data_IF_817538660683
#
_entry.id   IF_817538660683
#
_cell.length_a   1.000
_cell.length_b   1.000
_cell.length_c   1.000
_cell.angle_alpha   90.00
_cell.angle_beta   90.00
_cell.angle_gamma   90.00
#
_symmetry.space_group_name_H-M   'P 1'
#
loop_
_entity.id
_entity.type
_entity.pdbx_description
1 polymer ?
#
# COMPACT_ATOMS: atom_id res chain seq x y z
N UNK A 1 19.64 -81.77 4.46
CA UNK A 1 20.33 -80.84 3.56
C UNK A 1 19.78 -81.01 1.76
N UNK A 2 18.84 -79.50 1.35
CA UNK A 2 18.37 -78.49 1.77
C UNK A 2 17.45 -77.86 0.84
N UNK A 3 16.88 -76.94 0.38
CA UNK A 3 15.64 -76.94 0.40
C UNK A 3 15.00 -75.74 -0.62
N UNK A 4 13.85 -75.47 -0.61
CA UNK A 4 13.32 -73.64 -0.96
C UNK A 4 12.00 -73.82 -1.93
N UNK A 5 10.64 -73.02 -0.41
CA UNK A 5 10.15 -72.07 -1.03
C UNK A 5 8.78 -71.78 -1.77
N UNK A 6 7.88 -71.68 -1.20
CA UNK A 6 6.62 -70.67 -1.29
C UNK A 6 6.09 -69.80 -2.66
N UNK A 7 5.16 -70.48 -3.18
CA UNK A 7 4.17 -70.09 -4.11
C UNK A 7 2.80 -69.48 -3.05
N UNK A 8 2.78 -69.05 -2.02
CA UNK A 8 0.91 -68.73 -1.14
C UNK A 8 0.87 -67.39 -0.75
N UNK A 9 1.08 -66.15 -1.31
CA UNK A 9 1.42 -64.15 -1.06
C UNK A 9 0.61 -63.80 -1.97
N UNK A 10 0.32 -64.18 -3.11
CA UNK A 10 -0.53 -63.45 -4.13
C UNK A 10 -2.22 -62.93 -4.23
N UNK A 11 -2.51 -63.73 -3.23
CA UNK A 11 -4.67 -63.74 -3.59
C UNK A 11 -4.83 -63.33 -1.60
N UNK A 12 -3.82 -62.92 -0.98
CA UNK A 12 -5.09 -62.65 0.10
C UNK A 12 -4.66 -61.08 0.49
N UNK A 13 -3.66 -60.58 -0.78
CA UNK A 13 -3.84 -58.79 -0.54
C UNK A 13 -4.60 -58.21 -1.67
N UNK A 14 -5.56 -59.22 -2.54
CA UNK A 14 -6.46 -58.37 -3.47
C UNK A 14 -7.94 -58.40 -3.01
N UNK A 15 -7.99 -59.12 -1.88
CA UNK A 15 -9.37 -58.79 -0.69
C UNK A 15 -9.97 -57.84 -0.01
N UNK A 16 -8.41 -56.95 -0.11
CA UNK A 16 -8.33 -56.22 1.15
C UNK A 16 -8.13 -54.95 0.49
N UNK A 17 -8.13 -54.60 -0.41
CA UNK A 17 -8.20 -53.40 -0.91
C UNK A 17 -9.06 -52.77 -1.51
N UNK A 18 -10.21 -53.42 -1.80
CA UNK A 18 -12.07 -53.22 -2.18
C UNK A 18 -12.78 -52.73 -1.27
N UNK A 19 -12.12 -52.50 -0.08
CA UNK A 19 -13.82 -52.54 1.00
C UNK A 19 -13.25 -51.30 1.67
N UNK A 20 -12.67 -50.07 1.42
CA UNK A 20 -12.41 -48.89 1.73
C UNK A 20 -12.19 -47.10 0.97
N UNK A 21 -13.30 -47.25 0.54
CA UNK A 21 -13.53 -46.15 -0.31
C UNK A 21 -14.73 -45.52 -0.02
N UNK A 22 -15.89 -45.91 1.11
CA UNK A 22 -16.45 -45.00 1.42
C UNK A 22 -16.71 -44.52 2.50
N UNK A 23 -15.63 -44.20 3.37
CA UNK A 23 -15.69 -43.54 4.30
C UNK A 23 -15.05 -41.74 3.95
N UNK A 24 -14.61 -41.42 2.58
CA UNK A 24 -14.51 -40.22 2.04
C UNK A 24 -15.50 -39.86 1.34
N UNK A 25 -16.60 -40.19 1.68
CA UNK A 25 -17.81 -39.63 1.08
C UNK A 25 -18.42 -38.52 2.21
N UNK A 26 -17.98 -37.90 3.12
CA UNK A 26 -18.30 -36.11 3.47
C UNK A 26 -18.79 -36.10 2.85
N UNK A 27 -20.38 -36.10 2.43
CA UNK A 27 -21.00 -35.09 1.79
C UNK A 27 -20.35 -33.90 1.69
N UNK A 28 -20.00 -33.68 0.74
CA UNK A 28 -19.46 -32.37 0.07
C UNK A 28 -20.39 -31.23 -0.04
N UNK A 29 -21.27 -31.13 0.93
CA UNK A 29 -22.16 -30.23 1.25
C UNK A 29 -21.27 -29.17 0.55
N UNK A 30 -22.28 -28.76 -0.96
CA UNK A 30 -21.74 -27.68 -2.04
C UNK A 30 -22.00 -26.37 -0.94
N UNK A 31 -21.04 -26.11 -0.71
CA UNK A 31 -20.63 -24.63 0.03
C UNK A 31 -22.14 -23.56 -0.41
N UNK A 32 -23.03 -22.98 0.27
CA UNK A 32 -24.15 -21.99 0.68
C UNK A 32 -23.26 -21.00 -0.39
N UNK A 33 -23.32 -21.02 -1.85
CA UNK A 33 -22.87 -19.35 -2.43
C UNK A 33 -23.31 -18.29 -2.14
N UNK A 34 -24.49 -18.49 -2.13
CA UNK A 34 -25.43 -17.10 -1.70
C UNK A 34 -24.95 -16.69 -0.91
N UNK A 35 -25.05 -17.34 0.65
CA UNK A 35 -24.30 -16.97 1.79
C UNK A 35 -22.83 -16.41 1.66
N UNK A 36 -22.06 -16.69 0.71
CA UNK A 36 -20.70 -16.70 0.28
C UNK A 36 -21.17 -15.03 0.02
N UNK A 37 -21.33 -15.14 -1.16
CA UNK A 37 -21.83 -13.99 -1.87
C UNK A 37 -22.59 -12.44 -1.04
N UNK A 38 -23.44 -12.81 -0.67
CA UNK A 38 -23.83 -11.83 0.70
C UNK A 38 -22.76 -11.18 1.49
N UNK A 39 -21.97 -12.41 2.23
CA UNK A 39 -20.99 -11.65 3.08
C UNK A 39 -19.73 -11.06 2.32
N UNK A 40 -19.59 -11.35 1.23
CA UNK A 40 -18.72 -10.42 0.49
C UNK A 40 -19.33 -9.00 -0.09
N UNK A 41 -20.52 -9.11 -0.59
CA UNK A 41 -21.40 -7.68 -0.75
C UNK A 41 -21.42 -7.19 0.75
N UNK A 42 -21.72 -7.74 1.87
CA UNK A 42 -21.80 -6.88 3.06
C UNK A 42 -20.33 -6.06 3.39
N UNK A 43 -19.26 -7.19 3.18
CA UNK A 43 -18.19 -6.54 3.92
C UNK A 43 -17.24 -4.92 2.59
N UNK A 44 -17.72 -5.59 1.58
CA UNK A 44 -17.38 -4.60 0.53
C UNK A 44 -18.95 -3.01 0.45
N UNK A 45 -19.56 -3.43 1.51
CA UNK A 45 -20.79 -2.91 2.34
C UNK A 45 -19.88 -1.89 3.08
N UNK A 46 -19.23 -2.28 4.02
CA UNK A 46 -18.97 -1.62 5.22
C UNK A 46 -17.84 -0.99 5.16
N UNK A 47 -17.06 -0.78 3.51
CA UNK A 47 -16.25 -0.08 3.55
C UNK A 47 -16.39 1.10 2.65
N UNK A 48 -17.82 1.57 2.34
CA UNK A 48 -18.19 2.78 1.87
C UNK A 48 -18.32 1.93 0.28
N UNK A 49 -18.69 0.71 -0.19
CA UNK A 49 -18.50 0.48 -1.57
C UNK A 49 -19.44 -0.27 -1.98
N UNK A 50 -20.28 -0.40 -3.04
CA UNK A 50 -21.54 -1.17 -3.35
C UNK A 50 -21.33 -2.12 -4.33
N UNK A 51 -21.82 -3.30 -3.86
CA UNK A 51 -21.46 -4.79 -4.65
C UNK A 51 -22.60 -5.22 -5.25
N UNK A 52 -22.58 -5.19 -6.90
CA UNK A 52 -24.24 -5.85 -7.22
C UNK A 52 -23.63 -7.08 -7.99
N UNK A 53 -24.34 -8.16 -8.14
CA UNK A 53 -24.54 -9.11 -9.41
C UNK A 53 -25.80 -9.74 -9.81
N UNK A 54 -25.82 -10.13 -10.83
CA UNK A 54 -26.65 -10.62 -11.16
C UNK A 54 -27.57 -12.01 -11.23
N UNK A 55 -26.91 -12.64 -10.33
CA UNK A 55 -26.83 -13.82 -9.86
C UNK A 55 -26.24 -14.74 -9.37
N UNK A 56 -25.68 -16.26 -8.75
CA UNK A 56 -24.76 -17.08 -8.08
C UNK A 56 -24.79 -17.99 -8.59
N UNK A 57 -23.71 -18.61 -9.06
CA UNK A 57 -23.56 -19.87 -9.33
C UNK A 57 -22.90 -20.97 -8.36
N UNK A 58 -23.05 -21.55 -7.71
CA UNK A 58 -22.16 -23.15 -7.15
C UNK A 58 -22.20 -24.05 -7.72
N UNK A 59 -20.88 -24.71 -7.93
CA UNK A 59 -20.03 -25.56 -8.61
C UNK A 59 -18.97 -26.35 -7.45
N UNK A 60 -19.45 -27.34 -6.45
CA UNK A 60 -18.51 -27.69 -5.82
C UNK A 60 -18.52 -26.78 -4.66
N UNK A 61 -16.99 -26.53 -4.55
CA UNK A 61 -16.39 -24.98 -3.41
C UNK A 61 -16.25 -24.02 -4.98
N UNK A 62 -16.79 -24.10 -5.42
CA UNK A 62 -16.63 -22.74 -6.30
C UNK A 62 -17.41 -21.58 -6.51
N UNK A 63 -17.65 -20.65 -6.00
CA UNK A 63 -18.72 -19.38 -6.12
C UNK A 63 -18.32 -18.49 -7.35
N UNK A 64 -19.43 -17.93 -8.21
CA UNK A 64 -19.05 -17.35 -9.09
C UNK A 64 -20.53 -15.81 -9.45
N UNK A 65 -20.09 -14.90 -8.93
CA UNK A 65 -20.64 -14.01 -8.92
C UNK A 65 -21.44 -13.27 -10.53
N UNK A 66 -22.04 -13.66 -11.15
CA UNK A 66 -22.36 -13.30 -12.74
C UNK A 66 -22.84 -11.43 -12.67
N UNK A 67 -22.13 -11.09 -13.80
CA UNK A 67 -22.43 -9.47 -14.08
C UNK A 67 -22.31 -8.96 -12.91
N UNK A 68 -20.64 -9.10 -11.99
CA UNK A 68 -20.92 -7.80 -10.97
C UNK A 68 -20.58 -6.70 -11.19
N UNK A 69 -20.85 -5.94 -10.84
CA UNK A 69 -20.78 -4.04 -10.84
C UNK A 69 -20.71 -3.76 -9.38
N UNK A 70 -19.50 -3.15 -9.33
CA UNK A 70 -18.36 -2.36 -7.70
C UNK A 70 -18.74 -1.18 -8.28
N UNK A 71 -19.54 -0.27 -6.93
CA UNK A 71 -19.32 1.42 -6.86
C UNK A 71 -18.53 1.55 -5.41
N UNK A 72 -18.12 2.50 -6.01
CA UNK A 72 -17.39 3.48 -4.49
C UNK A 72 -17.85 5.09 -4.31
N UNK A 73 -17.63 5.54 -3.51
CA UNK A 73 -17.68 6.81 -2.91
C UNK A 73 -16.56 7.16 -3.91
N UNK A 74 -17.43 8.55 -4.57
CA UNK A 74 -16.69 9.71 -5.84
C UNK A 74 -16.98 9.19 -7.13
N UNK A 75 -17.56 7.80 -7.26
CA UNK A 75 -17.51 7.33 -8.72
C UNK A 75 -19.15 7.31 -9.20
N UNK A 76 -19.43 8.05 -10.26
CA UNK A 76 -20.61 8.74 -10.47
C UNK A 76 -21.64 7.30 -11.36
N UNK A 77 -20.96 6.30 -11.42
CA UNK A 77 -21.52 5.30 -12.44
C UNK A 77 -20.80 3.79 -11.92
N UNK A 78 -21.74 2.43 -11.59
CA UNK A 78 -21.09 1.12 -10.90
C UNK A 78 -19.62 1.17 -11.89
N UNK A 79 -18.82 0.39 -11.83
CA UNK A 79 -17.91 0.00 -12.51
C UNK A 79 -18.68 -1.29 -13.16
N UNK A 80 -18.76 -1.75 -14.12
CA UNK A 80 -18.95 -3.70 -14.43
C UNK A 80 -17.63 -4.06 -14.29
N UNK A 81 -17.74 -4.77 -13.70
CA UNK A 81 -16.58 -6.05 -13.25
C UNK A 81 -16.81 -7.00 -14.05
N UNK A 82 -18.10 -7.86 -14.33
CA UNK A 82 -18.21 -9.12 -14.79
C UNK A 82 -18.04 -10.31 -14.04
N UNK A 83 -18.00 -11.60 -14.23
CA UNK A 83 -17.63 -12.64 -13.07
C UNK A 83 -16.66 -12.72 -12.08
N UNK A 84 -17.33 -12.55 -11.22
CA UNK A 84 -16.21 -12.88 -9.82
C UNK A 84 -16.38 -14.00 -9.28
N UNK A 85 -15.16 -15.25 -9.62
CA UNK A 85 -14.98 -16.59 -9.23
C UNK A 85 -14.30 -16.41 -7.99
N UNK A 86 -14.70 -17.17 -6.98
CA UNK A 86 -13.92 -17.95 -5.88
C UNK A 86 -14.11 -19.30 -5.52
N UNK A 87 -12.53 -19.76 -5.70
CA UNK A 87 -12.33 -21.00 -5.85
C UNK A 87 -12.20 -21.45 -4.13
N UNK A 88 -12.02 -23.12 -4.08
CA UNK A 88 -11.89 -23.58 -2.68
C UNK A 88 -12.44 -22.87 -1.64
N UNK A 89 -13.40 -22.79 -1.81
CA UNK A 89 -14.63 -21.72 -0.91
C UNK A 89 -14.85 -23.00 0.47
N UNK A 90 -14.80 -22.67 1.61
CA UNK A 90 -14.78 -23.60 2.72
C UNK A 90 -15.41 -23.10 3.90
N UNK A 91 -16.52 -23.09 4.51
CA UNK A 91 -16.90 -22.72 6.07
C UNK A 91 -16.14 -22.84 6.83
N UNK A 92 -16.32 -21.96 7.72
CA UNK A 92 -15.28 -21.52 9.29
C UNK A 92 -16.84 -21.47 10.14
N UNK A 93 -16.14 -21.77 11.29
CA UNK A 93 -17.19 -22.02 12.31
C UNK A 93 -17.71 -20.30 12.70
N UNK A 94 -18.96 -20.22 13.08
CA UNK A 94 -19.69 -18.81 13.26
C UNK A 94 -20.38 -18.65 12.12
N UNK A 95 -20.34 -19.18 10.46
CA UNK A 95 -21.10 -18.49 9.48
C UNK A 95 -19.80 -17.66 8.83
N UNK A 96 -18.57 -18.09 9.07
CA UNK A 96 -17.87 -17.48 8.03
C UNK A 96 -17.36 -18.01 7.30
N UNK A 97 -16.19 -17.77 5.77
CA UNK A 97 -16.19 -18.72 4.53
C UNK A 97 -14.52 -18.15 4.81
N UNK A 98 -13.35 -19.44 4.61
CA UNK A 98 -12.35 -18.77 3.98
C UNK A 98 -12.46 -19.23 2.26
N UNK A 99 -11.72 -19.07 1.85
CA UNK A 99 -11.88 -18.60 0.56
C UNK A 99 -10.31 -18.87 -0.21
N UNK A 100 -9.59 -19.87 -0.87
CA UNK A 100 -8.93 -20.14 -1.57
C UNK A 100 -8.17 -19.28 -2.66
N UNK A 101 -8.69 -19.22 -3.05
CA UNK A 101 -8.74 -18.15 -4.35
C UNK A 101 -9.89 -17.06 -4.80
N UNK A 102 -9.38 -15.46 -5.10
CA UNK A 102 -11.02 -14.90 -5.90
C UNK A 102 -9.80 -14.27 -7.02
N UNK A 103 -11.10 -14.76 -7.96
CA UNK A 103 -10.06 -14.09 -9.08
C UNK A 103 -11.30 -13.08 -10.12
N UNK A 104 -10.67 -11.95 -10.47
CA UNK A 104 -11.78 -10.92 -11.21
C UNK A 104 -11.10 -10.76 -12.53
N UNK A 105 -12.12 -10.83 -13.34
CA UNK A 105 -11.77 -10.83 -14.92
C UNK A 105 -10.98 -9.48 -15.39
N UNK A 106 -10.47 -9.52 -16.33
CA UNK A 106 -10.05 -8.46 -16.89
C UNK A 106 -11.00 -7.37 -16.91
N UNK A 107 -10.65 -5.79 -16.35
CA UNK A 107 -11.39 -5.02 -16.34
C UNK A 107 -10.84 -4.02 -17.56
N UNK A 108 -11.92 -3.26 -18.71
CA UNK A 108 -11.64 -3.23 -19.37
C UNK A 108 -12.37 -1.35 -19.08
N UNK A 109 -12.28 -0.24 -18.97
CA UNK A 109 -13.32 0.83 -18.55
C UNK A 109 -13.13 2.04 -19.32
N UNK A 110 -13.88 2.25 -19.87
CA UNK A 110 -13.78 3.74 -20.44
C UNK A 110 -14.40 4.69 -19.62
N UNK A 111 -14.35 6.04 -19.04
CA UNK A 111 -14.83 6.72 -18.03
C UNK A 111 -15.81 7.81 -19.18
N UNK A 112 -17.10 7.85 -19.15
CA UNK A 112 -18.21 8.90 -19.33
C UNK A 112 -18.02 10.08 -19.89
N UNK A 113 -17.25 10.75 -19.28
CA UNK A 113 -16.63 12.06 -19.13
C UNK A 113 -15.36 11.97 -19.80
N UNK A 114 -15.03 11.54 -20.26
CA UNK A 114 -13.28 10.62 -20.94
C UNK A 114 -13.34 9.31 -22.09
N UNK A 115 -14.29 9.76 -22.80
CA UNK A 115 -14.43 8.41 -24.23
C UNK A 115 -13.41 8.17 -24.69
N UNK A 116 -12.34 9.41 -24.65
CA UNK A 116 -10.86 8.82 -25.69
C UNK A 116 -9.90 8.45 -24.24
N UNK A 117 -10.29 8.04 -22.99
CA UNK A 117 -9.44 7.77 -21.98
C UNK A 117 -10.39 5.91 -21.88
N UNK A 118 -8.90 5.01 -21.73
CA UNK A 118 -9.23 3.64 -21.38
C UNK A 118 -8.53 3.51 -20.23
N UNK A 119 -9.24 2.87 -19.09
CA UNK A 119 -8.65 1.96 -18.18
C UNK A 119 -8.60 0.68 -18.04
N UNK A 120 -7.33 -0.17 -18.32
CA UNK A 120 -7.24 -1.28 -18.19
C UNK A 120 -6.62 -2.23 -16.67
N UNK A 121 -7.32 -3.07 -16.08
CA UNK A 121 -6.05 -4.08 -15.26
C UNK A 121 -6.53 -5.62 -15.78
N UNK A 122 -5.19 -6.36 -15.75
CA UNK A 122 -5.91 -7.39 -15.88
C UNK A 122 -4.86 -8.06 -14.84
N UNK A 123 -5.50 -10.07 -14.85
CA UNK A 123 -4.66 -10.89 -13.64
C UNK A 123 -5.11 -10.48 -12.22
N UNK A 124 -6.03 -9.56 -11.74
CA UNK A 124 -6.72 -9.53 -10.65
C UNK A 124 -6.83 -10.66 -9.88
N UNK A 125 -6.37 -10.83 -8.49
CA UNK A 125 -6.66 -11.82 -7.59
C UNK A 125 -6.35 -11.55 -6.39
N UNK A 126 -7.35 -12.34 -5.53
CA UNK A 126 -6.73 -12.43 -3.98
C UNK A 126 -6.22 -14.14 -3.62
N UNK A 127 -5.86 -14.10 -3.04
CA UNK A 127 -5.25 -15.62 -2.38
C UNK A 127 -5.37 -15.68 -1.12
N UNK A 128 -6.03 -16.97 -0.20
CA UNK A 128 -6.09 -16.85 1.09
C UNK A 128 -6.82 -15.80 2.00
N UNK A 129 -8.53 -15.39 1.45
CA UNK A 129 -9.21 -15.06 1.74
C UNK A 129 -10.27 -15.42 3.06
N UNK A 130 -10.00 -14.24 3.87
CA UNK A 130 -11.27 -14.94 5.15
C UNK A 130 -11.95 -13.41 4.85
N UNK A 131 -13.47 -13.97 5.07
CA UNK A 131 -14.77 -13.76 5.08
C UNK A 131 -15.24 -14.24 6.15
N UNK A 132 -15.45 -13.37 7.32
CA UNK A 132 -15.08 -13.32 8.78
C UNK A 132 -16.55 -13.19 8.79
N UNK A 133 -17.10 -14.05 10.03
CA UNK A 133 -18.70 -14.03 10.27
C UNK A 133 -19.26 -12.88 10.16
N UNK A 134 -20.95 -12.56 10.63
CA UNK A 134 -21.44 -11.44 10.32
C UNK A 134 -22.24 -11.55 11.52
N UNK A 135 -21.40 -9.58 12.26
CA UNK A 135 -21.98 -9.15 13.82
C UNK A 135 -20.26 -9.73 14.64
N UNK A 136 -19.40 -10.33 13.49
CA UNK A 136 -17.88 -10.09 14.48
C UNK A 136 -17.38 -9.37 14.83
N UNK A 137 -17.33 -8.86 16.10
CA UNK A 137 -16.70 -8.21 17.23
C UNK A 137 -15.28 -7.86 16.90
N UNK A 138 -14.61 -9.22 16.61
CA UNK A 138 -13.18 -9.26 16.90
C UNK A 138 -12.69 -8.39 15.89
N UNK A 139 -11.97 -6.98 16.30
CA UNK A 139 -11.30 -5.66 15.28
C UNK A 139 -10.68 -6.23 14.23
N UNK A 140 -10.41 -7.55 14.29
CA UNK A 140 -9.79 -8.21 12.94
C UNK A 140 -10.36 -8.75 11.64
N UNK A 141 -11.88 -8.40 12.49
CA UNK A 141 -13.16 -9.32 11.21
C UNK A 141 -13.49 -8.13 10.29
N UNK A 142 -13.14 -6.82 10.51
CA UNK A 142 -13.28 -5.33 9.76
C UNK A 142 -12.45 -5.39 8.96
N UNK A 143 -11.50 -5.84 8.89
CA UNK A 143 -9.66 -5.67 8.20
C UNK A 143 -9.73 -7.07 6.84
N UNK A 144 -10.01 -6.86 5.77
CA UNK A 144 -10.16 -7.80 4.43
C UNK A 144 -8.83 -8.12 4.97
N UNK A 145 -9.14 -10.10 5.21
CA UNK A 145 -7.88 -11.02 5.86
C UNK A 145 -7.81 -11.30 4.55
N UNK A 146 -6.34 -11.34 3.83
CA UNK A 146 -5.98 -11.71 2.88
C UNK A 146 -4.45 -12.30 3.03
N UNK A 147 -3.95 -13.04 2.26
CA UNK A 147 -2.74 -13.49 2.30
C UNK A 147 -1.60 -13.07 1.32
N UNK A 148 -2.15 -12.96 -0.33
CA UNK A 148 -1.45 -12.00 -1.17
C UNK A 148 -2.70 -11.51 -2.27
N UNK A 149 -2.21 -10.59 -2.58
CA UNK A 149 -2.81 -9.40 -3.77
C UNK A 149 -2.21 -10.00 -4.97
N UNK A 150 -2.49 -9.56 -5.74
CA UNK A 150 -1.95 -9.73 -7.37
C UNK A 150 -2.34 -8.61 -8.51
N UNK A 151 -2.30 -7.79 -9.08
CA UNK A 151 -2.87 -7.02 -10.40
C UNK A 151 -1.55 -7.11 -11.32
N UNK A 152 -1.54 -7.97 -12.27
CA UNK A 152 -0.53 -8.49 -13.27
C UNK A 152 -0.55 -7.05 -14.07
N UNK A 153 -1.25 -6.24 -14.42
CA UNK A 153 -1.29 -5.08 -15.46
C UNK A 153 -1.98 -3.87 -15.72
N UNK A 154 -1.62 -2.82 -15.32
CA UNK A 154 -2.69 -1.62 -15.48
C UNK A 154 -2.30 -1.10 -16.45
N UNK A 155 -3.21 -0.09 -17.33
CA UNK A 155 -2.73 0.39 -18.00
C UNK A 155 -3.81 1.85 -18.17
N UNK A 156 -3.21 2.60 -18.34
CA UNK A 156 -4.17 4.16 -19.15
C UNK A 156 -3.28 4.76 -20.25
N UNK A 157 -4.18 4.24 -21.13
CA UNK A 157 -4.44 4.71 -22.49
C UNK A 157 -5.52 6.21 -22.69
N UNK A 158 -4.66 7.02 -23.66
CA UNK A 158 -5.37 8.30 -23.96
C UNK A 158 -5.50 8.26 -25.19
N UNK A 159 -6.56 8.74 -26.16
CA UNK A 159 -5.83 8.54 -27.32
C UNK A 159 -5.44 7.73 -28.75
N UNK A 160 -5.25 6.55 -28.26
CA UNK A 160 -4.43 5.31 -28.43
C UNK A 160 -3.19 5.25 -28.40
N UNK A 161 -3.13 6.06 -26.84
CA UNK A 161 -1.21 5.89 -26.50
C UNK A 161 -1.20 5.67 -25.19
N UNK A 162 -0.47 4.61 -24.58
CA UNK A 162 -0.13 4.62 -23.52
C UNK A 162 0.55 5.49 -22.70
N UNK A 163 -0.47 6.63 -21.35
CA UNK A 163 -0.13 7.74 -20.66
C UNK A 163 0.60 7.18 -19.85
N UNK A 164 0.02 5.83 -19.14
CA UNK A 164 0.74 5.01 -17.93
C UNK A 164 0.16 3.67 -17.54
N UNK A 165 1.06 2.59 -17.16
CA UNK A 165 1.16 1.54 -17.40
C UNK A 165 2.45 1.22 -15.96
N UNK A 166 1.96 0.19 -15.28
CA UNK A 166 2.31 -0.65 -14.20
C UNK A 166 2.37 -1.82 -14.06
N UNK A 167 3.32 -2.81 -14.28
CA UNK A 167 3.49 -4.15 -13.85
C UNK A 167 3.20 -4.79 -12.84
N UNK A 168 3.31 -6.27 -12.56
CA UNK A 168 3.49 -6.77 -11.30
C UNK A 168 3.09 -5.48 -9.92
N UNK A 169 2.25 -5.68 -10.07
CA UNK A 169 1.88 -5.18 -8.35
C UNK A 169 0.93 -6.43 -7.15
N UNK A 170 1.63 -6.43 -6.66
CA UNK A 170 1.91 -7.69 -5.40
C UNK A 170 1.51 -6.76 -4.11
N UNK A 171 0.71 -7.80 -3.06
CA UNK A 171 0.95 -6.99 -1.71
C UNK A 171 0.92 -8.68 -1.25
N UNK A 172 1.39 -8.79 0.18
CA UNK A 172 1.57 -10.01 0.99
C UNK A 172 1.28 -9.79 2.34
N UNK A 173 0.62 -10.47 3.09
CA UNK A 173 0.58 -10.11 4.51
C UNK A 173 0.61 -10.92 5.33
N UNK A 174 1.24 -11.18 6.22
CA UNK A 174 1.78 -12.81 7.13
C UNK A 174 0.13 -12.72 7.91
N UNK A 175 -0.04 -14.17 8.28
CA UNK A 175 -1.28 -14.69 9.13
C UNK A 175 -1.20 -13.79 10.15
N UNK A 176 -2.20 -13.01 10.68
CA UNK A 176 -2.93 -12.25 12.10
C UNK A 176 -2.53 -13.74 13.23
N UNK A 177 -1.73 -13.47 13.69
CA UNK A 177 -1.23 -13.92 15.29
C UNK A 177 -1.48 -12.73 15.86
N UNK A 178 -2.19 -13.50 17.29
CA UNK A 178 -1.84 -12.86 18.70
C UNK A 178 -0.86 -12.02 18.95
N UNK A 179 0.40 -12.63 18.72
CA UNK A 179 2.02 -13.20 19.74
C UNK A 179 2.99 -12.72 18.48
N UNK A 180 2.46 -12.39 17.25
CA UNK A 180 3.27 -11.73 16.36
C UNK A 180 3.47 -10.60 15.93
N UNK A 181 4.20 -9.79 15.11
CA UNK A 181 3.75 -8.84 14.26
C UNK A 181 3.22 -9.03 13.05
N UNK A 182 2.36 -8.17 12.62
CA UNK A 182 1.84 -8.64 11.35
C UNK A 182 2.82 -7.58 9.82
N UNK A 183 3.74 -8.96 9.34
CA UNK A 183 4.15 -8.47 8.25
C UNK A 183 3.71 -7.89 6.77
N UNK A 184 3.83 -7.20 6.20
CA UNK A 184 3.28 -6.81 5.17
C UNK A 184 4.48 -6.35 3.98
N UNK A 185 4.50 -6.49 2.97
CA UNK A 185 4.87 -6.32 1.88
C UNK A 185 4.05 -5.81 0.64
N UNK A 186 4.67 -4.81 -0.11
CA UNK A 186 3.49 -4.31 -1.70
C UNK A 186 4.53 -3.89 -2.53
N UNK A 187 4.41 -4.66 -3.57
CA UNK A 187 5.54 -3.58 -4.95
C UNK A 187 4.71 -3.80 -5.98
N UNK A 188 5.27 -2.63 -6.85
CA UNK A 188 5.29 -2.88 -8.25
C UNK A 188 6.30 -2.87 -8.93
N UNK A 189 6.70 -3.76 -9.84
CA UNK A 189 7.68 -4.52 -10.19
C UNK A 189 8.14 -3.60 -11.29
N UNK A 190 7.57 -2.59 -12.08
CA UNK A 190 7.77 -1.34 -13.08
C UNK A 190 6.46 -0.78 -13.33
N UNK A 191 6.84 0.17 -13.37
CA UNK A 191 5.99 1.56 -13.88
C UNK A 191 6.71 2.60 -15.10
N UNK A 192 5.61 2.72 -16.09
CA UNK A 192 6.02 3.60 -17.02
C UNK A 192 5.03 5.18 -17.35
N UNK A 193 5.29 6.01 -16.93
CA UNK A 193 4.13 7.83 -17.17
C UNK A 193 5.15 8.37 -18.29
N UNK A 194 4.28 8.49 -19.58
CA UNK A 194 4.57 9.16 -20.47
C UNK A 194 3.88 11.04 -19.56
N UNK A 195 5.26 11.67 -19.60
CA UNK A 195 4.00 13.37 -19.55
C UNK A 195 4.70 13.89 -20.84
N UNK A 196 4.91 14.18 -21.77
CA UNK A 196 5.15 14.83 -23.05
C UNK A 196 3.68 15.23 -23.30
N UNK A 197 2.28 15.28 -23.05
CA UNK A 197 1.20 15.81 -23.53
C UNK A 197 0.78 16.63 -22.26
N UNK A 198 1.34 17.11 -21.10
CA UNK A 198 1.17 17.93 -20.17
C UNK A 198 1.22 19.20 -20.83
N UNK A 199 0.01 19.87 -20.73
CA UNK A 199 -0.39 21.09 -21.44
C UNK A 199 0.33 22.38 -20.78
N UNK A 200 0.66 22.37 -19.53
CA UNK A 200 1.30 23.73 -18.77
C UNK A 200 2.68 24.08 -19.71
N UNK A 201 3.02 24.92 -19.94
CA UNK A 201 4.31 25.00 -20.87
C UNK A 201 5.40 25.37 -19.81
N UNK A 202 5.53 25.42 -18.59
CA UNK A 202 6.62 25.65 -18.01
C UNK A 202 7.28 24.18 -17.79
N UNK A 203 5.78 23.87 -16.88
CA UNK A 203 5.90 22.21 -16.55
C UNK A 203 6.69 21.49 -17.90
N UNK A 204 5.96 21.83 -19.06
CA UNK A 204 6.36 20.84 -20.08
C UNK A 204 7.94 20.79 -20.49
N UNK A 205 8.37 22.51 -20.77
CA UNK A 205 9.84 22.95 -20.65
C UNK A 205 11.14 22.23 -19.69
N UNK A 206 10.63 22.52 -18.72
CA UNK A 206 11.45 21.89 -17.58
C UNK A 206 11.73 20.26 -17.47
N UNK A 207 10.55 19.29 -17.58
CA UNK A 207 10.98 18.23 -17.92
C UNK A 207 11.31 17.27 -19.28
N UNK A 208 11.54 18.52 -20.34
CA UNK A 208 12.36 18.07 -21.35
C UNK A 208 13.56 18.99 -21.06
N UNK A 209 13.76 19.74 -20.72
CA UNK A 209 15.30 20.11 -19.92
C UNK A 209 15.69 19.23 -19.24
N UNK A 210 15.13 18.44 -18.27
CA UNK A 210 15.50 17.46 -17.75
C UNK A 210 15.69 16.06 -18.00
N UNK A 211 15.24 16.22 -19.11
CA UNK A 211 14.78 14.61 -19.55
C UNK A 211 14.05 13.60 -19.13
N UNK A 212 13.29 13.65 -18.39
CA UNK A 212 11.88 13.49 -18.01
C UNK A 212 10.51 13.07 -18.81
N UNK A 213 10.43 13.66 -20.06
CA UNK A 213 9.09 13.38 -20.82
C UNK A 213 8.83 11.60 -20.42
N UNK A 214 9.56 11.02 -20.34
CA UNK A 214 8.93 9.63 -20.20
C UNK A 214 9.97 9.11 -18.57
N UNK A 215 9.11 8.97 -17.45
CA UNK A 215 9.42 8.69 -15.95
C UNK A 215 8.88 7.03 -15.89
N UNK A 216 10.10 6.40 -15.97
CA UNK A 216 9.90 4.72 -15.40
C UNK A 216 10.40 4.31 -14.08
N UNK A 217 10.16 3.36 -13.60
CA UNK A 217 10.96 3.20 -12.13
C UNK A 217 9.64 1.56 -11.75
N UNK A 218 10.25 1.69 -10.27
CA UNK A 218 9.76 0.30 -9.26
C UNK A 218 9.38 1.31 -7.84
N UNK A 219 8.40 0.57 -7.53
CA UNK A 219 8.12 0.78 -5.88
C UNK A 219 8.04 -0.26 -5.38
N UNK A 220 8.93 0.02 -3.69
CA UNK A 220 8.45 -1.61 -2.99
C UNK A 220 8.47 -1.27 -1.44
N UNK A 221 7.45 -1.83 -0.82
CA UNK A 221 6.95 -1.25 0.39
C UNK A 221 7.38 -2.49 1.62
N UNK A 222 7.70 -2.46 2.08
CA UNK A 222 8.14 -3.39 3.43
C UNK A 222 7.74 -2.71 5.06
N UNK A 223 6.90 -3.37 5.99
CA UNK A 223 6.62 -3.07 7.43
C UNK A 223 5.87 -3.86 8.02
N UNK A 224 5.88 -3.59 9.01
CA UNK A 224 5.18 -4.37 10.10
C UNK A 224 4.04 -4.00 11.25
N UNK A 225 3.07 -4.42 11.13
CA UNK A 225 1.87 -4.04 12.23
C UNK A 225 1.71 -4.80 13.45
N UNK A 226 2.18 -4.18 14.69
CA UNK A 226 1.42 -5.25 15.90
C UNK A 226 0.60 -4.69 16.71
N UNK A 227 -0.62 -5.23 16.41
CA UNK A 227 -1.80 -5.43 16.73
C UNK A 227 -2.12 -5.08 18.37
N UNK A 228 -1.33 -5.71 18.94
CA UNK A 228 -1.67 -5.13 20.74
C UNK A 228 -1.24 -3.68 21.56
N UNK A 229 -0.21 -3.32 20.63
CA UNK A 229 -0.01 -1.65 20.94
C UNK A 229 0.24 -0.85 19.82
N UNK A 230 -0.66 -1.45 18.74
CA UNK A 230 -0.83 -0.64 17.47
C UNK A 230 0.60 0.22 17.22
N UNK A 231 1.48 -0.55 16.84
CA UNK A 231 3.51 0.01 16.41
C UNK A 231 2.84 -0.29 14.97
N UNK A 232 3.17 0.73 13.96
CA UNK A 232 3.23 0.86 12.46
C UNK A 232 4.84 0.78 12.34
N UNK A 233 5.75 0.04 11.92
CA UNK A 233 6.51 0.39 11.51
C UNK A 233 6.67 0.06 10.24
N UNK A 234 6.50 1.54 9.31
CA UNK A 234 7.29 1.12 7.78
C UNK A 234 8.54 1.35 7.40
N UNK A 235 9.59 -0.05 7.71
CA UNK A 235 10.21 -0.39 7.12
C UNK A 235 11.29 0.17 6.04
N UNK A 236 10.82 0.11 4.96
CA UNK A 236 11.36 1.25 3.65
C UNK A 236 9.87 1.03 3.27
N UNK A 237 9.52 2.35 2.19
CA UNK A 237 8.96 2.69 1.14
C UNK A 237 10.00 3.43 -0.14
N UNK A 238 10.37 2.81 -0.73
CA UNK A 238 11.48 2.82 -1.95
C UNK A 238 10.28 3.07 -3.05
N UNK A 239 10.34 4.44 -3.73
CA UNK A 239 9.78 4.86 -4.83
C UNK A 239 11.23 5.09 -5.51
N UNK A 240 11.51 4.13 -6.71
CA UNK A 240 12.73 4.10 -7.54
C UNK A 240 12.32 4.60 -8.93
N UNK A 241 12.68 5.56 -9.32
CA UNK A 241 12.90 6.54 -10.65
C UNK A 241 14.31 5.89 -11.29
N UNK A 242 13.89 5.59 -12.58
CA UNK A 242 14.79 5.27 -13.26
C UNK A 242 15.50 6.76 -14.15
N UNK A 243 17.33 6.84 -14.23
CA UNK A 243 17.79 7.69 -14.08
C UNK A 243 17.26 9.29 -13.66
N UNK A 244 16.78 8.73 -11.78
CA UNK A 244 16.75 9.77 -10.94
C UNK A 244 16.94 10.16 -10.15
N UNK A 245 16.75 8.96 -8.92
CA UNK A 245 17.12 8.13 -7.88
C UNK A 245 16.12 7.37 -7.29
N UNK A 246 16.47 7.16 -5.86
CA UNK A 246 15.25 6.53 -4.99
C UNK A 246 15.41 7.49 -4.05
N UNK A 247 13.80 7.53 -3.65
CA UNK A 247 13.45 7.99 -2.29
C UNK A 247 12.59 7.36 -1.56
N UNK A 248 13.26 6.68 -0.48
CA UNK A 248 12.93 6.25 0.81
C UNK A 248 12.30 6.81 1.84
N UNK A 249 11.14 6.40 2.29
CA UNK A 249 10.64 7.01 3.50
C UNK A 249 10.26 5.88 4.16
N UNK A 250 10.22 6.12 5.70
CA UNK A 250 10.19 5.25 7.04
C UNK A 250 9.66 5.98 7.95
N UNK A 251 8.76 5.37 8.32
CA UNK A 251 7.73 5.72 9.56
C UNK A 251 7.32 4.64 10.44
N UNK A 252 7.32 5.07 11.70
CA UNK A 252 7.60 4.42 13.07
C UNK A 252 6.49 5.49 14.12
N UNK A 253 5.26 4.63 14.25
CA UNK A 253 4.13 4.96 14.95
C UNK A 253 3.77 4.14 15.94
N UNK A 254 2.99 4.41 17.26
CA UNK A 254 2.51 3.26 18.21
C UNK A 254 1.08 3.92 18.28
N UNK A 255 0.01 3.01 18.89
CA UNK A 255 -1.71 3.70 18.93
C UNK A 255 -2.27 3.22 17.71
N UNK A 256 -1.61 2.99 16.71
CA UNK A 256 -2.34 2.63 15.64
C UNK A 256 -2.95 1.37 15.49
N UNK A 257 -3.88 1.14 16.71
CA UNK A 257 -4.31 -0.22 17.35
C UNK A 257 -6.16 -0.51 16.88
N UNK A 258 -6.07 -1.45 16.66
CA UNK A 258 -7.51 -1.92 16.58
C UNK A 258 -8.91 -1.26 16.99
N UNK A 259 -9.38 -0.45 17.97
CA UNK A 259 -9.86 1.12 18.37
C UNK A 259 -9.61 1.86 17.68
N UNK A 260 -8.43 2.56 17.45
CA UNK A 260 -7.98 3.40 16.79
C UNK A 260 -8.83 3.45 15.18
N UNK A 261 -8.19 1.87 14.62
CA UNK A 261 -9.45 1.71 13.28
C UNK A 261 -10.47 2.14 13.06
N UNK A 262 -10.98 1.21 13.89
CA UNK A 262 -12.94 1.64 14.61
C UNK A 262 -12.85 2.85 14.64
N UNK A 263 -12.21 3.97 15.60
CA UNK A 263 -12.43 4.92 15.91
C UNK A 263 -12.43 5.67 14.07
N UNK A 264 -11.77 5.62 13.49
CA UNK A 264 -11.63 6.41 12.55
C UNK A 264 -12.45 5.94 11.24
N UNK A 265 -12.93 4.50 11.46
CA UNK A 265 -14.33 4.40 10.23
C UNK A 265 -15.35 5.15 10.67
N UNK A 266 -15.74 4.58 12.23
CA UNK A 266 -17.30 5.52 12.55
C UNK A 266 -16.97 6.64 12.43
N UNK A 267 -15.78 7.92 12.58
CA UNK A 267 -15.74 9.28 12.54
C UNK A 267 -16.09 9.78 10.90
N UNK A 268 -15.11 8.27 9.97
CA UNK A 268 -15.49 8.92 8.70
C UNK A 268 -16.72 8.36 7.98
N UNK A 269 -17.64 7.38 8.61
CA UNK A 269 -19.24 7.18 8.26
C UNK A 269 -19.91 8.48 8.80
N UNK A 270 -19.56 8.94 10.39
CA UNK A 270 -20.11 10.09 11.07
C UNK A 270 -19.90 11.86 9.82
N UNK A 271 -18.75 12.11 8.90
CA UNK A 271 -18.56 12.82 8.70
C UNK A 271 -19.06 13.43 7.47
N UNK A 272 -20.03 12.30 6.86
CA UNK A 272 -20.64 12.61 5.67
C UNK A 272 -21.77 13.55 5.96
N UNK A 273 -21.83 14.44 4.67
CA UNK A 273 -22.74 15.96 5.36
C UNK A 273 -22.84 16.85 6.22
N UNK A 274 -21.62 16.52 7.32
CA UNK A 274 -21.27 17.30 8.26
C UNK A 274 -20.40 18.45 8.34
N UNK A 275 -20.52 19.41 8.88
CA UNK A 275 -19.24 21.22 9.06
C UNK A 275 -17.79 20.51 9.66
N UNK A 276 -17.11 20.99 9.17
CA UNK A 276 -16.28 20.80 9.13
C UNK A 276 -15.00 20.87 10.70
N UNK A 277 -16.10 22.23 11.65
CA UNK A 277 -15.66 21.83 13.09
C UNK A 277 -15.84 20.72 13.73
N UNK A 278 -17.13 19.61 13.07
CA UNK A 278 -17.49 18.30 14.26
C UNK A 278 -16.14 17.20 13.56
N UNK A 279 -15.79 17.34 12.21
CA UNK A 279 -14.76 16.47 11.75
C UNK A 279 -13.27 16.62 12.42
N UNK A 280 -13.03 17.96 12.23
CA UNK A 280 -11.85 18.48 13.03
C UNK A 280 -12.01 17.69 14.26
N UNK A 281 -12.87 17.86 15.47
CA UNK A 281 -13.04 17.37 16.40
C UNK A 281 -12.81 16.36 16.37
N UNK A 282 -13.77 15.18 15.93
CA UNK A 282 -13.04 13.81 15.74
C UNK A 282 -12.05 13.41 15.40
N UNK A 283 -11.16 14.34 14.31
CA UNK A 283 -10.13 13.95 13.84
C UNK A 283 -8.88 14.00 15.48
N UNK A 284 -8.87 15.22 15.76
CA UNK A 284 -8.33 15.58 17.29
C UNK A 284 -8.17 14.11 18.21
N UNK A 285 -9.74 13.95 18.47
CA UNK A 285 -9.31 12.63 19.37
C UNK A 285 -9.01 11.64 19.10
N UNK A 286 -8.67 11.37 17.97
CA UNK A 286 -8.35 10.22 17.02
C UNK A 286 -6.58 10.28 17.58
N UNK A 287 -6.26 11.67 16.90
CA UNK A 287 -4.43 12.15 17.25
C UNK A 287 -4.39 11.69 18.46
N UNK A 288 -5.00 11.61 19.92
CA UNK A 288 -4.25 11.76 20.88
C UNK A 288 -4.22 10.06 21.14
N UNK A 289 -4.81 9.08 20.37
CA UNK A 289 -4.35 7.76 20.61
C UNK A 289 -2.78 7.64 20.15
N UNK A 290 -2.04 8.53 18.88
CA UNK A 290 -1.28 8.00 18.12
C UNK A 290 0.34 8.83 19.27
N UNK A 291 1.31 8.07 19.13
CA UNK A 291 2.72 8.84 19.44
C UNK A 291 3.54 8.07 18.22
N UNK A 292 4.35 9.24 17.78
CA UNK A 292 5.62 9.25 16.97
C UNK A 292 6.62 8.80 17.39
N UNK A 293 7.23 7.77 16.92
CA UNK A 293 8.95 7.17 17.47
C UNK A 293 9.73 7.32 16.00
N UNK A 294 9.38 7.64 15.13
CA UNK A 294 10.49 7.78 14.47
C UNK A 294 10.13 8.12 13.11
N UNK A 295 11.32 8.91 12.26
CA UNK A 295 10.81 8.75 10.98
C UNK A 295 11.70 9.08 9.92
N UNK A 296 11.46 9.04 8.77
CA UNK A 296 13.17 9.26 7.75
C UNK A 296 12.39 9.73 6.33
N UNK A 297 13.41 10.60 5.88
CA UNK A 297 13.31 10.70 4.55
C UNK A 297 14.05 10.71 3.85
N UNK A 298 14.55 9.64 2.97
CA UNK A 298 16.33 9.66 2.34
C UNK A 298 15.92 9.77 0.52
N UNK A 299 17.13 10.60 0.21
CA UNK A 299 17.51 10.46 -1.53
C UNK A 299 18.05 9.97 -1.43
N UNK A 300 18.65 9.15 -2.25
CA UNK A 300 19.98 8.29 -3.48
C UNK A 300 19.63 8.85 -4.48
N UNK A 301 20.69 9.76 -4.88
CA UNK A 301 20.93 10.58 -6.04
C UNK A 301 21.35 9.34 -7.18
N UNK A 302 21.06 9.48 -8.22
CA UNK A 302 21.46 8.50 -9.63
C UNK A 302 21.87 9.60 -10.53
N UNK A 303 20.86 10.70 -11.00
CA UNK A 303 21.46 11.76 -11.81
C UNK A 303 20.39 13.05 -11.67
N UNK A 304 19.21 13.01 -11.09
CA UNK A 304 18.51 14.11 -10.68
C UNK A 304 19.04 15.79 -9.98
N UNK A 305 19.62 15.36 -8.99
CA UNK A 305 20.32 16.63 -8.41
C UNK A 305 21.16 17.22 -9.35
N UNK A 306 22.23 16.81 -10.19
CA UNK A 306 22.32 17.37 -11.42
C UNK A 306 22.16 17.95 -12.09
N UNK A 307 20.97 17.36 -13.19
CA UNK A 307 20.18 17.54 -14.20
C UNK A 307 19.35 18.89 -13.23
N UNK A 308 18.98 19.09 -12.13
CA UNK A 308 18.19 20.30 -11.31
C UNK A 308 19.02 21.65 -11.32
N UNK A 309 19.73 21.17 -11.17
CA UNK A 309 20.95 22.32 -10.49
C UNK A 309 21.47 22.90 -11.66
N UNK A 310 21.31 22.12 -12.83
CA UNK A 310 21.90 22.81 -14.35
C UNK A 310 20.50 23.29 -15.04
N UNK A 311 19.53 22.80 -14.77
CA UNK A 311 18.41 23.63 -15.39
C UNK A 311 18.01 25.34 -14.87
N UNK A 312 17.86 25.03 -13.08
CA UNK A 312 17.39 26.13 -12.76
C UNK A 312 18.79 27.23 -13.02
N UNK A 313 20.49 26.52 -12.99
CA UNK A 313 21.17 27.60 -13.28
C UNK A 313 21.57 28.06 -14.81
N UNK A 314 20.92 27.34 -15.96
CA UNK A 314 20.31 27.67 -17.24
C UNK A 314 19.68 28.73 -17.28
N UNK A 315 18.41 28.68 -16.22
CA UNK A 315 17.65 29.34 -16.21
C UNK A 315 17.95 30.86 -15.47
N UNK A 316 18.84 30.70 -14.73
CA UNK A 316 19.55 32.17 -14.28
C UNK A 316 20.39 32.27 -15.14
N UNK A 317 21.03 32.25 -16.55
CA UNK A 317 22.14 32.58 -16.67
C UNK A 317 23.52 32.65 -16.32
N UNK A 318 23.54 31.54 -14.91
CA UNK A 318 24.63 31.30 -14.13
C UNK A 318 25.14 29.69 -14.41
N UNK A 319 26.31 29.58 -13.75
CA UNK A 319 26.86 28.23 -13.33
C UNK A 319 26.36 27.54 -12.12
N UNK A 320 26.44 26.18 -12.42
CA UNK A 320 25.79 25.15 -11.51
C UNK A 320 26.63 25.14 -10.06
N UNK A 321 28.16 25.21 -10.59
CA UNK A 321 29.13 26.06 -9.41
C UNK A 321 28.78 27.23 -8.76
N UNK A 322 28.34 28.36 -8.85
CA UNK A 322 27.80 29.53 -8.41
C UNK A 322 26.11 29.10 -7.75
N UNK A 323 25.76 28.26 -7.99
CA UNK A 323 24.63 28.19 -7.04
C UNK A 323 24.89 26.84 -6.03
N UNK A 324 25.94 26.20 -6.00
CA UNK A 324 26.62 25.10 -4.76
C UNK A 324 26.78 26.44 -3.69
N UNK A 325 27.95 27.50 -4.09
CA UNK A 325 28.05 28.15 -3.54
C UNK A 325 27.51 29.12 -2.57
N UNK A 326 26.35 30.04 -3.87
CA UNK A 326 25.46 30.59 -2.93
C UNK A 326 24.38 29.61 -1.80
N UNK A 327 24.36 28.34 -2.33
CA UNK A 327 23.49 27.75 -1.28
C UNK A 327 24.63 27.28 0.01
N UNK A 328 25.54 26.68 0.01
CA UNK A 328 26.52 26.85 1.12
C UNK A 328 27.05 28.19 1.62
N UNK A 329 26.34 29.30 1.25
CA UNK A 329 26.67 30.49 2.19
C UNK A 329 25.35 30.80 2.15
N UNK A 330 24.34 31.07 2.30
CA UNK A 330 22.72 31.07 2.77
C UNK A 330 22.42 29.93 3.56
N UNK A 331 22.51 28.50 3.32
CA UNK A 331 21.70 27.74 4.12
C UNK A 331 22.31 27.55 5.49
N UNK A 332 23.57 27.96 5.94
CA UNK A 332 23.99 28.29 7.46
C UNK A 332 23.29 29.11 7.81
N UNK A 333 22.96 30.19 7.30
CA UNK A 333 22.21 31.20 8.21
C UNK A 333 21.13 31.40 8.04
N UNK A 334 20.57 30.24 7.36
CA UNK A 334 18.47 29.85 7.23
C UNK A 334 19.00 29.22 8.49
N UNK A 335 19.91 28.33 8.64
CA UNK A 335 19.42 27.29 9.44
C UNK A 335 19.64 27.73 11.24
N UNK A 336 20.28 28.86 11.13
CA UNK A 336 21.08 29.31 12.39
C UNK A 336 19.90 30.01 13.06
N UNK A 337 18.56 30.74 12.16
CA UNK A 337 17.48 31.30 12.23
C UNK A 337 16.32 29.98 13.01
N UNK A 338 16.46 28.70 13.17
CA UNK A 338 15.95 27.68 13.52
C UNK A 338 16.34 27.98 14.93
N UNK A 339 17.34 28.23 15.30
CA UNK A 339 17.77 28.55 16.86
C UNK A 339 18.19 27.32 17.43
N UNK A 340 18.59 26.35 16.52
CA UNK A 340 19.25 24.71 16.95
C UNK A 340 20.75 24.42 16.45
N UNK A 341 21.80 25.27 16.84
CA UNK A 341 23.14 25.09 16.59
C UNK A 341 23.15 23.75 16.01
N UNK A 342 23.06 22.77 16.58
CA UNK A 342 23.69 20.66 16.18
C UNK A 342 22.78 20.67 15.33
N UNK A 343 21.21 21.08 14.90
CA UNK A 343 20.48 20.78 13.90
C UNK A 343 21.41 21.72 12.91
N UNK A 344 21.53 22.95 12.68
CA UNK A 344 22.24 23.96 11.79
C UNK A 344 23.72 23.45 11.15
N UNK A 345 24.57 22.54 12.12
CA UNK A 345 25.64 22.18 12.15
C UNK A 345 25.52 20.92 11.13
N UNK A 346 24.42 20.11 11.22
CA UNK A 346 24.68 18.37 11.09
C UNK A 346 23.98 19.19 8.98
N UNK A 347 22.99 19.64 9.07
CA UNK A 347 22.37 20.26 7.49
C UNK A 347 23.57 20.71 6.74
N UNK A 348 24.09 21.98 7.44
CA UNK A 348 25.29 22.81 6.80
C UNK A 348 26.59 21.24 6.44
N UNK A 349 26.75 20.46 6.77
CA UNK A 349 27.85 19.31 6.84
C UNK A 349 27.11 18.59 5.69
N UNK A 350 26.04 17.81 5.57
CA UNK A 350 25.08 17.00 5.24
C UNK A 350 25.15 17.76 3.97
N UNK A 351 24.34 19.32 3.56
CA UNK A 351 24.05 19.65 2.28
C UNK A 351 25.47 19.87 1.65
N UNK A 352 26.58 20.41 2.34
CA UNK A 352 27.87 20.87 1.42
C UNK A 352 28.33 19.35 1.11
N UNK A 353 28.42 18.09 1.80
CA UNK A 353 28.81 17.32 1.19
C UNK A 353 28.14 16.11 -0.12
N UNK A 354 26.81 16.98 0.03
CA UNK A 354 25.78 16.35 -1.07
C UNK A 354 26.21 17.42 -2.19
N UNK A 355 26.03 18.45 -1.92
CA UNK A 355 26.44 19.38 -3.14
C UNK A 355 27.64 18.85 -4.14
N UNK A 356 28.68 18.70 -3.38
CA UNK A 356 29.96 18.30 -4.10
C UNK A 356 29.58 17.37 -4.40
N UNK A 357 29.17 16.28 -4.12
CA UNK A 357 29.37 14.90 -4.60
C UNK A 357 28.45 14.33 -4.42
N UNK A 358 26.91 14.57 -4.85
CA UNK A 358 25.72 14.12 -4.80
C UNK A 358 25.61 12.39 -5.09
N UNK A 359 24.95 11.75 -3.79
CA UNK A 359 24.79 10.38 -3.28
C UNK A 359 23.75 10.26 -2.46
N UNK A 360 23.72 10.41 -1.33
CA UNK A 360 22.71 10.26 -0.63
C UNK A 360 22.52 11.26 -0.06
N UNK A 361 21.38 11.79 0.74
CA UNK A 361 20.88 12.76 1.60
C UNK A 361 20.14 12.23 2.76
N UNK A 362 19.98 12.55 3.98
CA UNK A 362 18.40 11.66 4.73
C UNK A 362 18.21 13.00 5.66
N UNK A 363 17.05 13.30 5.79
CA UNK A 363 16.00 13.97 6.76
C UNK A 363 15.91 12.69 8.14
N UNK A 364 16.09 12.74 9.18
CA UNK A 364 15.81 11.88 10.12
C UNK A 364 14.85 11.90 11.24
N UNK A 365 14.38 11.70 11.60
CA UNK A 365 13.67 12.36 13.36
C UNK A 365 13.33 11.07 14.49
N UNK A 366 14.12 10.92 15.26
CA UNK A 366 14.21 9.88 15.96
C UNK A 366 14.10 10.29 17.57
N UNK A 367 13.41 10.44 18.07
CA UNK A 367 13.62 10.73 20.01
C UNK A 367 13.93 9.81 20.50
N UNK A 368 14.31 9.63 21.37
CA UNK A 368 14.47 8.96 22.66
C UNK A 368 13.19 8.03 23.39
N UNK A 369 12.22 8.56 23.13
CA UNK A 369 10.82 8.18 23.93
C UNK A 369 10.23 8.65 22.50
N UNK A 370 9.13 7.79 22.35
CA UNK A 370 7.72 7.89 21.48
C UNK A 370 6.99 9.56 22.47
N UNK A 371 6.69 10.13 21.26
CA UNK A 371 6.06 11.52 21.74
C UNK A 371 4.64 11.37 20.88
N UNK A 372 3.94 11.80 22.05
CA UNK A 372 2.39 12.18 21.72
C UNK A 372 2.24 13.05 20.55
N UNK A 373 1.23 12.67 19.39
CA UNK A 373 0.67 13.63 18.56
C UNK A 373 0.43 14.77 18.87
N UNK A 374 -0.51 14.75 20.46
CA UNK A 374 -0.86 15.58 21.14
C UNK A 374 0.01 16.89 21.15
N UNK A 375 1.13 16.37 21.65
CA UNK A 375 2.48 17.13 22.06
C UNK A 375 3.32 17.64 20.97
N UNK A 376 3.58 16.76 19.80
CA UNK A 376 3.66 17.81 18.33
C UNK A 376 2.81 18.80 18.31
N UNK A 377 1.34 18.73 18.05
CA UNK A 377 0.36 19.75 17.95
C UNK A 377 0.72 20.82 18.68
N UNK A 378 0.65 20.48 19.81
CA UNK A 378 1.21 21.71 21.28
C UNK A 378 2.19 22.69 20.63
N UNK A 379 3.35 21.52 20.62
CA UNK A 379 4.56 22.42 20.24
C UNK A 379 4.87 23.07 19.12
N UNK A 380 3.92 22.56 17.75
CA UNK A 380 4.04 22.93 16.57
C UNK A 380 3.26 24.56 16.60
N UNK A 381 2.04 24.51 17.56
CA UNK A 381 1.76 25.75 17.33
C UNK A 381 2.59 26.80 18.25
N UNK A 382 3.28 26.32 19.70
CA UNK A 382 3.64 27.44 20.61
C UNK A 382 4.62 27.82 20.29
N UNK A 383 5.46 26.93 20.01
CA UNK A 383 6.94 27.07 18.89
C UNK A 383 7.59 25.97 17.74
N UNK A 384 7.14 26.41 16.50
CA UNK A 384 7.72 24.76 15.58
C UNK A 384 9.23 24.61 15.75
N UNK A 385 10.25 25.52 16.37
CA UNK A 385 11.54 25.41 16.07
C UNK A 385 11.92 24.25 17.69
N UNK A 386 11.16 24.33 18.76
CA UNK A 386 11.46 23.33 19.56
C UNK A 386 11.08 22.00 18.91
N UNK A 387 10.36 21.50 18.34
CA UNK A 387 10.03 20.69 17.48
C UNK A 387 11.23 19.95 17.12
N UNK A 388 12.36 20.66 16.40
CA UNK A 388 13.53 19.62 15.99
C UNK A 388 14.11 19.00 17.15
N UNK A 389 14.30 20.15 17.97
CA UNK A 389 14.75 19.05 19.50
C UNK A 389 14.16 17.87 20.50
N UNK A 390 12.82 18.36 20.11
CA UNK A 390 11.75 17.44 21.06
C UNK A 390 11.97 16.19 19.85
N UNK A 391 11.97 16.20 18.08
CA UNK A 391 12.06 14.82 17.50
C UNK A 391 13.42 14.84 16.84
N UNK A 392 14.28 15.20 17.67
CA UNK A 392 15.66 14.70 17.40
C UNK A 392 16.13 14.54 15.91
N UNK A 393 15.89 16.01 15.59
CA UNK A 393 15.77 15.98 13.78
C UNK A 393 17.22 16.16 13.79
N UNK A 394 17.95 15.03 12.61
CA UNK A 394 19.28 15.33 12.28
C UNK A 394 18.90 15.24 10.50
N UNK A 395 20.29 15.66 9.93
CA UNK A 395 20.57 15.06 8.43
C UNK A 395 21.64 15.07 8.39
N UNK A 396 22.03 13.75 7.01
CA UNK A 396 23.38 13.35 6.94
C UNK A 396 23.42 13.12 5.56
N UNK A 397 24.34 12.87 5.01
CA UNK A 397 24.84 13.07 3.85
C UNK A 397 25.75 12.19 3.31
N UNK A 398 25.88 11.31 2.16
CA UNK A 398 26.49 10.20 2.22
C UNK A 398 27.32 9.46 2.73
N UNK A 399 26.24 8.73 3.71
CA UNK A 399 26.28 7.96 5.20
C UNK A 399 25.69 6.84 4.92
#
# INVERSE_FOLDING_TARGET
>A
MPPIHHVQSGLRTLAAASALVVIFATSAYAVDGNAVAARLKALYGNKGGTLEYSGVETQGTTVILRDTKLSAAGMKQPLPVGDITLSDVADIPGGGFEVGALAVPDINYVPADEPETKISAQGISLEGLTLPPEGATEPLAEILQYEKAEVKHVAVNTKGKDVFVADGLTSTISPLTATSPVAFTSNIAGFKADLSDIQDPKTKDALKALGYETISGKVDIDGTWNAPDGRLNLESMNIIADDAGTLDFKFDISGYTLDFIKGMQEATKNADGKDDKAKNMAMLGLLQQLSFTGASIRFDDASLTNKALDYIAKTQNAKRSDLISQTKMILPMAAAQLGDAEFAQSLATAVNAFLDDPKTIEIKAAPAKPVPFAIIAAGGMADPKSLIKTLAVSVRANQ
#
